data_IF_320026609150
#
_entry.id   IF_320026609150
#
_cell.length_a   1.000
_cell.length_b   1.000
_cell.length_c   1.000
_cell.angle_alpha   90.00
_cell.angle_beta   90.00
_cell.angle_gamma   90.00
#
_symmetry.space_group_name_H-M   'P 1'
#
loop_
_entity.id
_entity.type
_entity.pdbx_description
1 polymer ?
#
# COMPACT_ATOMS: atom_id res chain seq x y z
N UNK A 1 -14.14 -24.48 14.35
CA UNK A 1 -13.79 -23.40 13.33
C UNK A 1 -12.35 -23.59 13.12
N UNK A 2 -12.32 -23.79 11.87
CA UNK A 2 -10.18 -23.56 11.02
C UNK A 2 -10.27 -22.25 11.17
N UNK A 3 -8.83 -22.49 11.65
CA UNK A 3 -8.16 -21.15 11.19
C UNK A 3 -7.69 -21.12 10.17
N UNK A 4 -7.53 -19.76 9.11
CA UNK A 4 -7.32 -19.58 8.05
C UNK A 4 -5.69 -19.26 7.99
N UNK A 5 -5.28 -19.67 7.14
CA UNK A 5 -3.17 -19.98 7.41
C UNK A 5 -2.93 -18.65 6.19
N UNK A 6 -4.10 -18.00 5.69
CA UNK A 6 -3.86 -16.90 4.53
C UNK A 6 -4.33 -15.53 4.99
N UNK A 7 -3.84 -15.42 6.09
CA UNK A 7 -4.49 -14.06 6.90
C UNK A 7 -3.72 -12.47 6.19
N UNK A 8 -3.97 -11.30 6.23
CA UNK A 8 -3.57 -10.15 5.64
C UNK A 8 -2.27 -9.78 6.36
N UNK A 9 -1.13 -9.50 6.23
CA UNK A 9 0.37 -9.37 6.67
C UNK A 9 0.02 -7.67 7.23
N UNK A 10 1.00 -7.19 8.49
CA UNK A 10 0.75 -5.71 8.68
C UNK A 10 0.87 -5.21 7.32
N UNK A 11 1.93 -5.35 6.14
CA UNK A 11 2.10 -4.20 4.95
C UNK A 11 1.03 -4.40 4.58
N UNK A 12 0.15 -5.42 4.15
CA UNK A 12 -1.07 -5.29 3.66
C UNK A 12 -2.17 -4.75 3.87
N UNK A 13 -2.12 -4.99 5.73
CA UNK A 13 -3.18 -3.89 6.45
C UNK A 13 -2.67 -2.35 5.85
N UNK A 14 -1.75 -1.85 5.84
CA UNK A 14 -1.66 -0.37 6.11
C UNK A 14 -1.47 -0.53 4.74
N UNK A 15 -1.48 -0.87 3.26
CA UNK A 15 -1.57 -0.51 2.07
C UNK A 15 -2.70 -0.46 2.00
N UNK A 16 -3.62 -0.81 2.27
CA UNK A 16 -5.35 -1.02 2.33
C UNK A 16 -5.52 0.27 2.82
N UNK A 17 -5.29 0.18 4.70
CA UNK A 17 -5.60 1.54 5.32
C UNK A 17 -5.21 3.02 3.85
N UNK A 18 -4.36 3.12 3.44
CA UNK A 18 -3.80 4.31 2.54
C UNK A 18 -4.97 4.66 1.32
N UNK A 19 -5.72 3.45 0.77
CA UNK A 19 -6.44 2.98 -0.23
C UNK A 19 -7.51 3.49 0.16
N UNK A 20 -8.46 2.91 1.73
CA UNK A 20 -9.27 3.36 1.56
C UNK A 20 -9.65 4.67 2.50
N UNK A 21 -8.34 5.13 2.95
CA UNK A 21 -8.29 6.73 3.34
C UNK A 21 -8.44 7.65 2.01
N UNK A 22 -7.81 7.43 0.84
CA UNK A 22 -7.88 7.64 -0.83
C UNK A 22 -9.47 7.70 -0.81
N UNK A 23 -10.21 6.73 -0.53
CA UNK A 23 -11.36 6.56 -1.04
C UNK A 23 -12.26 7.54 -0.21
N UNK A 24 -12.04 7.25 1.27
CA UNK A 24 -13.00 8.47 1.73
C UNK A 24 -12.80 9.84 1.33
N UNK A 25 -11.64 10.53 1.01
CA UNK A 25 -11.96 11.78 0.78
C UNK A 25 -12.10 12.36 -0.50
N UNK A 26 -11.68 11.74 -1.41
CA UNK A 26 -12.28 11.37 -3.03
C UNK A 26 -13.91 10.84 -3.22
N UNK A 27 -14.43 10.29 -2.89
CA UNK A 27 -15.65 9.37 -3.28
C UNK A 27 -16.28 9.61 -1.92
N UNK A 28 -16.93 10.91 -1.94
CA UNK A 28 -18.02 11.32 -0.86
C UNK A 28 -19.27 10.16 -0.90
N UNK A 29 -19.82 10.16 -2.11
CA UNK A 29 -20.99 9.21 -2.08
C UNK A 29 -20.80 8.19 -0.60
N UNK A 30 -19.99 7.66 -0.38
CA UNK A 30 -19.86 6.29 0.72
C UNK A 30 -18.57 6.91 1.45
N UNK A 31 -18.93 8.10 1.74
CA UNK A 31 -17.74 8.52 2.93
C UNK A 31 -17.84 7.41 4.42
N UNK A 32 -19.60 6.99 4.74
CA UNK A 32 -19.03 6.84 6.19
C UNK A 32 -18.72 5.37 5.71
N UNK A 33 -19.43 4.56 5.36
CA UNK A 33 -18.76 3.03 4.52
C UNK A 33 -17.47 3.20 4.90
N UNK A 34 -16.22 3.92 3.94
CA UNK A 34 -14.97 3.92 4.10
C UNK A 34 -14.43 4.45 5.50
N UNK A 35 -15.08 5.68 6.61
CA UNK A 35 -14.68 5.49 7.34
C UNK A 35 -15.12 4.31 8.68
N UNK A 36 -15.80 3.76 8.01
CA UNK A 36 -15.98 2.08 9.23
C UNK A 36 -14.91 1.30 8.50
N UNK A 37 -14.58 1.08 7.46
CA UNK A 37 -13.84 0.45 6.79
C UNK A 37 -12.29 0.35 7.42
N UNK A 38 -12.08 1.95 7.91
CA UNK A 38 -11.06 2.40 8.35
C UNK A 38 -10.58 2.43 9.59
N UNK A 39 -11.99 2.23 10.61
CA UNK A 39 -11.85 1.86 11.57
C UNK A 39 -11.21 0.31 11.81
N UNK A 40 -11.98 -0.83 11.13
CA UNK A 40 -11.71 -1.85 11.23
C UNK A 40 -10.67 -2.56 10.78
N UNK A 41 -9.97 -1.58 9.83
CA UNK A 41 -8.36 -1.86 9.81
C UNK A 41 -7.52 -1.49 10.49
N UNK A 42 -7.66 -0.50 11.42
CA UNK A 42 -7.17 0.34 12.43
C UNK A 42 -7.15 -0.60 13.46
N UNK A 43 -7.95 -1.26 14.11
CA UNK A 43 -8.15 -2.16 14.71
C UNK A 43 -7.09 -3.30 14.38
N UNK A 44 -7.20 -3.97 12.95
CA UNK A 44 -5.99 -4.76 12.86
C UNK A 44 -5.31 -4.80 12.99
N UNK A 45 -4.58 -3.15 12.56
CA UNK A 45 -3.24 -3.26 12.33
C UNK A 45 -2.99 -2.98 13.94
N UNK A 46 -3.54 -2.51 14.95
CA UNK A 46 -3.00 -2.16 16.96
C UNK A 46 -2.96 -3.53 16.83
N UNK A 47 -3.75 -4.88 16.30
CA UNK A 47 -3.74 -5.96 16.52
C UNK A 47 -2.54 -6.75 16.20
N UNK A 48 -2.26 -6.65 14.97
CA UNK A 48 -0.38 -6.80 14.39
C UNK A 48 0.39 -6.36 15.28
N UNK A 49 0.53 -4.81 15.95
CA UNK A 49 1.66 -4.41 16.27
C UNK A 49 1.55 -5.01 17.59
N UNK A 50 0.51 -4.98 18.15
CA UNK A 50 0.37 -5.77 19.90
C UNK A 50 1.03 -7.38 20.19
N UNK A 51 0.30 -7.83 19.08
CA UNK A 51 0.42 -9.93 19.07
C UNK A 51 1.75 -10.11 18.76
N UNK A 52 2.64 -9.36 17.96
CA UNK A 52 3.74 -9.56 17.23
C UNK A 52 4.98 -8.55 17.52
N UNK A 53 4.07 -8.09 19.01
CA UNK A 53 5.17 -7.11 19.56
C UNK A 53 6.39 -6.17 18.69
N UNK A 54 5.79 -5.51 17.77
CA UNK A 54 6.56 -4.90 16.16
C UNK A 54 6.37 -3.49 17.05
N UNK A 55 8.09 -3.21 16.77
CA UNK A 55 8.51 -2.03 16.96
C UNK A 55 8.81 -1.45 15.93
N UNK A 56 8.23 -0.23 15.32
CA UNK A 56 8.44 0.44 14.28
C UNK A 56 9.63 1.74 14.14
N UNK A 57 10.39 1.92 13.24
CA UNK A 57 11.68 2.51 13.28
C UNK A 57 11.15 3.97 12.23
N UNK A 58 12.56 4.67 12.13
CA UNK A 58 12.20 5.51 11.30
C UNK A 58 12.14 5.59 9.85
N UNK A 59 12.35 3.63 9.67
CA UNK A 59 12.81 3.58 8.47
C UNK A 59 11.60 3.01 7.69
N UNK A 60 10.94 2.30 8.99
CA UNK A 60 9.47 1.74 8.59
C UNK A 60 8.46 2.87 8.54
N UNK A 61 8.59 4.21 8.97
CA UNK A 61 7.72 5.46 8.92
C UNK A 61 7.89 5.69 7.40
N UNK A 62 9.44 5.95 6.88
CA UNK A 62 9.51 6.85 5.10
C UNK A 62 8.97 5.10 4.47
N UNK A 63 8.82 4.54 4.74
CA UNK A 63 8.33 3.14 4.05
C UNK A 63 6.91 3.25 3.64
N UNK A 64 6.23 3.28 5.03
CA UNK A 64 4.57 3.65 5.07
C UNK A 64 4.65 5.02 3.97
N UNK A 65 5.41 5.75 4.25
CA UNK A 65 5.24 7.40 3.53
C UNK A 65 5.11 7.06 2.13
N UNK A 66 6.28 6.13 1.80
CA UNK A 66 6.24 6.36 0.00
C UNK A 66 5.38 5.17 -0.57
N UNK A 67 4.67 4.40 -0.03
CA UNK A 67 4.09 3.36 0.25
C UNK A 67 2.37 3.99 -0.47
N UNK A 68 2.01 5.71 0.60
CA UNK A 68 0.99 6.24 0.22
C UNK A 68 0.93 6.90 -0.66
N UNK A 69 2.39 7.67 -0.85
CA UNK A 69 2.24 8.59 -1.59
C UNK A 69 2.16 7.65 -3.34
N UNK A 70 2.50 6.61 -3.26
CA UNK A 70 2.51 5.55 -4.46
C UNK A 70 0.82 5.11 -5.03
N UNK A 71 0.67 4.91 -3.72
CA UNK A 71 -0.84 4.59 -4.53
C UNK A 71 -1.58 6.31 -4.09
N UNK A 72 -0.91 7.01 -4.05
CA UNK A 72 -2.10 8.19 -4.18
C UNK A 72 -1.61 8.65 -6.12
N UNK A 73 -0.16 8.28 -6.75
CA UNK A 73 0.02 8.42 -7.68
C UNK A 73 -0.71 7.76 -8.82
N UNK A 74 -0.64 6.12 -8.11
CA UNK A 74 -1.32 5.06 -9.03
C UNK A 74 -2.54 5.66 -9.18
N UNK A 75 -3.41 5.77 -8.28
CA UNK A 75 -4.68 6.37 -7.78
C UNK A 75 -5.46 7.65 -9.19
N UNK A 76 -4.41 8.36 -9.13
CA UNK A 76 -4.69 9.11 -9.97
C UNK A 76 -4.24 9.02 -11.70
N UNK A 77 -3.32 8.28 -11.41
CA UNK A 77 -3.06 7.91 -12.96
C UNK A 77 -4.06 7.02 -13.62
N UNK A 78 -4.55 5.87 -13.08
CA UNK A 78 -5.63 5.11 -13.32
C UNK A 78 -6.51 5.80 -13.47
N UNK A 79 -6.93 6.96 -12.44
CA UNK A 79 -8.30 7.57 -12.54
C UNK A 79 -8.24 8.81 -14.56
N UNK A 80 -6.51 9.40 -14.32
CA UNK A 80 -6.67 9.87 -15.91
C UNK A 80 -6.37 8.54 -16.91
N UNK A 81 -6.47 7.32 -16.91
CA UNK A 81 -6.36 6.55 -17.63
C UNK A 81 -7.69 5.74 -18.43
N UNK A 82 -8.46 5.81 -17.12
CA UNK A 82 -9.78 5.82 -17.34
C UNK A 82 -10.59 6.25 -17.97
N UNK A 83 -10.76 7.73 -17.40
CA UNK A 83 -11.45 8.94 -17.98
C UNK A 83 -10.78 9.47 -20.02
N UNK A 84 -9.39 8.86 -19.96
CA UNK A 84 -9.49 9.01 -21.45
C UNK A 84 -8.42 10.36 -21.65
N UNK A 85 -8.34 11.15 -20.43
CA UNK A 85 -8.09 12.26 -20.24
C UNK A 85 -5.99 12.89 -21.14
N UNK A 86 -6.00 11.28 -21.45
CA UNK A 86 -4.66 11.50 -21.99
C UNK A 86 -2.87 12.09 -21.00
N UNK A 87 -3.45 12.24 -19.68
CA UNK A 87 -2.75 12.40 -19.37
C UNK A 87 -2.16 10.59 -18.38
N UNK A 88 -3.07 10.01 -18.65
CA UNK A 88 -3.24 8.52 -17.38
C UNK A 88 -1.76 8.12 -18.48
N UNK A 89 -1.08 7.27 -17.88
CA UNK A 89 -0.27 6.31 -17.98
C UNK A 89 -0.01 4.75 -17.53
N UNK A 90 -0.53 4.15 -18.48
CA UNK A 90 -0.42 2.28 -18.29
C UNK A 90 0.97 1.60 -17.45
N UNK A 91 1.70 2.09 -18.03
CA UNK A 91 3.60 1.77 -17.85
C UNK A 91 3.75 2.79 -16.52
N UNK A 92 3.55 3.41 -15.90
CA UNK A 92 3.23 4.39 -15.39
C UNK A 92 2.64 3.50 -13.63
N UNK A 93 1.52 3.45 -13.87
CA UNK A 93 1.32 2.58 -12.96
C UNK A 93 1.98 1.38 -12.52
N UNK A 94 2.27 0.34 -13.96
CA UNK A 94 2.93 -0.67 -13.31
C UNK A 94 4.81 0.14 -12.65
N UNK A 95 5.22 1.13 -12.99
CA UNK A 95 6.34 1.29 -12.23
C UNK A 95 6.30 2.17 -10.46
N UNK A 96 5.24 2.53 -10.72
CA UNK A 96 4.91 2.58 -9.28
C UNK A 96 4.16 1.57 -8.77
N UNK A 97 3.87 0.74 -8.92
CA UNK A 97 3.49 -0.40 -8.44
C UNK A 97 5.06 -1.34 -7.84
N UNK A 98 5.57 -0.87 -8.62
CA UNK A 98 7.34 -1.81 -8.41
C UNK A 98 7.77 -0.93 -7.01
N UNK A 99 7.78 0.37 -7.23
CA UNK A 99 8.31 1.31 -6.19
C UNK A 99 7.12 0.94 -4.69
N UNK A 100 5.89 0.95 -4.84
CA UNK A 100 4.97 0.60 -3.76
C UNK A 100 5.07 -1.15 -3.50
N UNK A 101 5.73 -2.05 -3.88
CA UNK A 101 5.95 -3.35 -3.42
C UNK A 101 7.14 -3.52 -2.65
N UNK A 102 8.02 -2.70 -3.44
CA UNK A 102 9.44 -2.64 -2.58
C UNK A 102 9.24 -1.97 -0.54
N UNK A 103 8.11 -0.98 -1.01
CA UNK A 103 7.73 -0.43 -0.07
C UNK A 103 7.49 -1.19 1.05
N UNK A 104 6.37 -1.78 0.64
CA UNK A 104 5.51 -2.85 1.16
C UNK A 104 6.43 -4.03 2.44
N UNK A 105 7.67 -4.71 1.20
CA UNK A 105 8.39 -5.67 1.94
C UNK A 105 9.39 -4.87 2.90
N UNK A 106 9.79 -3.76 2.90
CA UNK A 106 10.62 -3.07 3.55
C UNK A 106 9.66 -3.28 5.19
N UNK A 107 8.27 -2.58 5.26
CA UNK A 107 7.58 -2.78 6.53
C UNK A 107 7.39 -3.77 6.99
N UNK A 108 7.10 -4.67 5.84
CA UNK A 108 6.90 -5.85 6.42
C UNK A 108 8.49 -7.10 7.00
N UNK A 109 9.17 -6.52 7.05
CA UNK A 109 10.49 -6.97 7.34
C UNK A 109 10.68 -6.63 8.96
N UNK A 110 10.38 -5.56 8.64
CA UNK A 110 10.26 -5.69 10.74
C UNK A 110 9.26 -6.36 11.17
N UNK A 111 8.09 -6.84 10.41
CA UNK A 111 6.87 -6.97 11.17
C UNK A 111 6.66 -8.82 11.37
N UNK A 112 7.84 -9.29 10.25
CA UNK A 112 8.15 -10.81 10.08
C UNK A 112 7.34 -11.27 9.01
N UNK A 113 6.71 -11.99 9.30
CA UNK A 113 5.82 -13.31 8.09
C UNK A 113 6.24 -13.06 6.59
N UNK A 114 5.59 -13.34 5.72
CA UNK A 114 5.47 -13.46 4.43
C UNK A 114 5.61 -12.53 3.84
N UNK A 115 6.30 -12.65 3.11
CA UNK A 115 6.84 -11.33 1.91
C UNK A 115 6.24 -11.81 0.58
N UNK A 116 5.83 -10.33 -0.32
CA UNK A 116 5.36 -10.48 -1.54
C UNK A 116 6.60 -10.41 -2.38
N UNK A 117 6.50 -11.50 -3.19
CA UNK A 117 7.63 -11.66 -4.00
C UNK A 117 6.98 -11.02 -5.85
N UNK A 118 6.09 -10.92 -5.95
CA UNK A 118 5.79 -10.44 -6.81
C UNK A 118 6.42 -9.37 -7.37
N UNK A 119 7.10 -9.43 -8.33
CA UNK A 119 8.28 -8.15 -9.32
C UNK A 119 7.40 -8.26 -11.07
N UNK A 120 6.68 -7.07 -10.66
CA UNK A 120 6.42 -6.85 -12.46
C UNK A 120 6.91 -6.46 -13.21
N UNK A 121 7.44 -6.83 -14.11
CA UNK A 121 8.57 -7.23 -15.16
C UNK A 121 8.49 -5.70 -15.63
N UNK A 122 7.56 -4.80 -16.45
CA UNK A 122 7.56 -3.67 -16.73
C UNK A 122 7.94 -3.06 -15.62
N UNK A 123 8.07 -2.98 -14.06
CA UNK A 123 8.62 -1.94 -13.37
C UNK A 123 10.36 -2.07 -13.14
N UNK A 124 11.42 -2.88 -14.23
CA UNK A 124 12.01 -3.57 -14.36
C UNK A 124 12.47 -2.50 -15.50
N UNK A 125 11.32 -1.70 -16.43
CA UNK A 125 11.71 -0.29 -17.11
C UNK A 125 11.92 1.26 -16.28
N UNK A 126 11.72 0.68 -15.35
CA UNK A 126 11.28 2.52 -14.35
C UNK A 126 12.55 1.70 -13.13
N UNK A 127 13.32 1.15 -13.39
CA UNK A 127 14.85 1.42 -12.48
C UNK A 127 15.15 2.81 -12.07
N UNK A 128 15.09 3.45 -12.77
CA UNK A 128 16.05 4.79 -12.72
C UNK A 128 14.95 5.68 -11.43
N UNK A 129 13.55 5.00 -11.46
CA UNK A 129 12.99 5.54 -10.47
C UNK A 129 12.67 4.57 -9.02
N UNK A 130 14.19 4.60 -8.57
CA UNK A 130 14.21 4.00 -7.46
C UNK A 130 14.31 5.18 -6.24
N UNK A 131 13.56 4.68 -4.98
CA UNK A 131 13.97 5.52 -3.89
C UNK A 131 15.10 4.98 -3.07
N UNK A 132 16.19 5.95 -2.43
CA UNK A 132 17.05 5.69 -1.59
C UNK A 132 16.50 4.96 -0.59
N UNK A 133 16.55 3.69 -0.05
CA UNK A 133 16.40 2.59 0.90
C UNK A 133 17.89 2.29 0.99
N UNK A 134 17.80 3.17 2.68
CA UNK A 134 19.09 2.83 2.88
C UNK A 134 18.70 3.25 4.92
#
# INVERSE_FOLDING_TARGET
MSDRKYLPTLSELIDRLSIAQLKEVFITEHKDEYAEEINDIIHDISLELSEKSCKLNGEDIRAIVVLAQMNLHIWHNETQYRAGTGDGNLGLTHGLNGIRNTAKNKIQEQAGGRKDYKIDCIAAEFKDWEVSWD
#
